data_IF_409472015849
#
_entry.id   IF_409472015849
#
_cell.length_a   1.000
_cell.length_b   1.000
_cell.length_c   1.000
_cell.angle_alpha   90.00
_cell.angle_beta   90.00
_cell.angle_gamma   90.00
#
_symmetry.space_group_name_H-M   'P 1'
#
loop_
_entity.id
_entity.type
_entity.pdbx_description
1 polymer ?
#
# COMPACT_ATOMS: atom_id res chain seq x y z
N UNK A 1 -15.94 -18.50 20.24
CA UNK A 1 -14.85 -18.80 18.79
C UNK A 1 -13.72 -18.10 19.82
N UNK A 2 -12.34 -18.70 19.18
CA UNK A 2 -10.77 -18.28 19.75
C UNK A 2 -11.00 -16.76 18.79
N UNK A 3 -10.47 -15.66 18.83
CA UNK A 3 -9.94 -14.66 18.27
C UNK A 3 -8.22 -15.08 17.55
N UNK A 4 -7.91 -14.48 16.73
CA UNK A 4 -6.49 -14.32 16.19
C UNK A 4 -5.38 -13.73 17.27
N UNK A 5 -5.83 -13.49 18.03
CA UNK A 5 -4.72 -12.95 18.84
C UNK A 5 -4.83 -13.84 20.25
N UNK A 6 -5.49 -14.52 20.96
CA UNK A 6 -5.55 -15.57 21.68
C UNK A 6 -4.58 -16.54 20.72
N UNK A 7 -4.97 -17.31 19.57
CA UNK A 7 -4.32 -18.16 18.64
C UNK A 7 -2.73 -17.77 18.99
N UNK A 8 -2.44 -16.12 18.56
CA UNK A 8 -0.79 -16.14 18.47
C UNK A 8 -0.49 -16.45 20.19
N UNK A 9 -1.03 -15.90 20.90
CA UNK A 9 -0.74 -16.11 22.41
C UNK A 9 -0.57 -17.57 22.87
N UNK A 10 -1.34 -18.60 22.15
CA UNK A 10 -1.26 -20.10 22.51
C UNK A 10 0.20 -20.47 21.64
N UNK A 11 0.18 -20.01 20.57
CA UNK A 11 1.42 -20.56 19.53
C UNK A 11 2.47 -19.85 19.90
N UNK A 12 3.01 -19.08 21.07
CA UNK A 12 3.81 -18.75 21.47
C UNK A 12 4.20 -19.32 22.66
N UNK A 13 3.34 -19.54 23.47
CA UNK A 13 3.90 -20.67 24.70
C UNK A 13 4.33 -21.84 24.15
N UNK A 14 3.88 -22.35 23.08
CA UNK A 14 3.69 -23.75 22.89
C UNK A 14 5.00 -24.18 21.84
N UNK A 15 5.90 -22.96 21.22
CA UNK A 15 6.95 -22.89 20.55
C UNK A 15 7.98 -21.94 21.01
N UNK A 16 7.65 -21.50 22.19
CA UNK A 16 8.65 -20.54 22.24
C UNK A 16 8.83 -19.17 21.46
N UNK A 17 8.68 -19.21 19.82
CA UNK A 17 8.66 -18.41 19.10
C UNK A 17 7.89 -17.64 19.12
N UNK A 18 8.38 -16.24 19.54
CA UNK A 18 7.41 -15.09 19.39
C UNK A 18 6.97 -14.87 17.69
N UNK A 19 5.39 -14.66 17.99
CA UNK A 19 4.25 -14.36 17.01
C UNK A 19 4.55 -12.88 16.69
N UNK A 20 4.95 -12.67 15.63
CA UNK A 20 5.27 -11.04 15.11
C UNK A 20 3.96 -10.53 14.37
N UNK A 21 3.26 -9.64 15.34
CA UNK A 21 2.11 -8.97 14.54
C UNK A 21 2.56 -8.52 13.81
N UNK A 22 1.70 -8.54 12.92
CA UNK A 22 2.24 -8.27 11.25
C UNK A 22 2.09 -6.67 11.35
N UNK A 23 2.86 -5.84 10.64
CA UNK A 23 2.52 -4.64 10.84
C UNK A 23 1.88 -3.72 9.85
N UNK A 24 0.35 -2.77 9.77
CA UNK A 24 -0.34 -2.24 8.53
C UNK A 24 0.26 -2.26 8.13
N UNK A 25 0.62 -2.55 6.35
CA UNK A 25 1.11 -1.73 5.83
C UNK A 25 0.20 -0.69 4.90
N UNK A 26 0.32 0.70 4.82
CA UNK A 26 -0.05 1.80 4.69
C UNK A 26 0.03 1.64 3.02
N UNK A 27 -1.47 1.78 2.36
CA UNK A 27 -1.83 2.10 0.95
C UNK A 27 -0.94 3.39 0.32
N UNK A 28 0.08 3.25 -0.59
CA UNK A 28 0.59 4.02 -0.68
C UNK A 28 -0.70 5.52 -2.09
N UNK A 29 -0.78 6.50 -1.52
CA UNK A 29 -1.54 7.70 -1.52
C UNK A 29 -1.71 7.30 -3.61
N UNK A 30 -2.80 7.03 -4.21
CA UNK A 30 -3.29 7.49 -5.96
C UNK A 30 -1.71 8.51 -5.98
N UNK A 31 -1.09 8.36 -7.29
CA UNK A 31 -0.47 9.49 -8.22
C UNK A 31 -1.15 9.98 -8.88
N UNK A 32 -1.43 10.99 -8.54
CA UNK A 32 -2.06 11.82 -9.58
C UNK A 32 -1.20 12.03 -11.06
N UNK A 33 -1.68 11.24 -11.93
CA UNK A 33 -1.38 10.92 -13.37
C UNK A 33 -1.73 12.38 -13.81
N UNK A 34 -0.58 13.13 -13.42
CA UNK A 34 -0.99 14.66 -14.84
C UNK A 34 -0.85 13.96 -16.27
N UNK A 35 -1.66 14.51 -16.38
CA UNK A 35 -2.10 13.85 -18.34
C UNK A 35 -1.42 14.84 -19.07
N UNK A 36 0.13 14.38 -19.43
CA UNK A 36 1.11 14.96 -20.19
C UNK A 36 -0.39 15.95 -21.24
N UNK A 37 -0.04 17.18 -20.96
CA UNK A 37 -0.64 18.07 -22.26
C UNK A 37 1.38 18.34 -23.41
N UNK A 38 0.65 17.44 -24.45
CA UNK A 38 1.79 17.43 -25.38
C UNK A 38 2.66 18.95 -25.47
N UNK A 39 3.88 18.87 -25.63
CA UNK A 39 4.52 20.35 -25.90
C UNK A 39 4.32 20.42 -27.42
N UNK A 40 3.19 21.17 -27.86
CA UNK A 40 2.93 20.92 -29.12
C UNK A 40 1.44 21.72 -29.26
N UNK A 41 1.14 22.92 -28.79
CA UNK A 41 0.74 23.77 -29.60
C UNK A 41 1.50 24.90 -30.21
N UNK A 42 1.91 24.55 -31.43
CA UNK A 42 2.66 25.89 -31.72
C UNK A 42 2.06 26.54 -32.72
N UNK A 43 1.88 27.70 -32.51
CA UNK A 43 1.25 28.83 -33.45
C UNK A 43 2.31 28.34 -34.86
N UNK A 44 1.10 28.21 -35.92
CA UNK A 44 1.29 28.59 -36.82
C UNK A 44 0.42 27.95 -38.22
N UNK A 45 -0.03 29.10 -38.86
CA UNK A 45 -0.60 29.17 -40.26
C UNK A 45 -1.95 30.30 -40.49
N UNK A 46 -2.00 31.50 -40.41
CA UNK A 46 -1.62 31.42 -42.09
C UNK A 46 -2.14 31.03 -43.23
N UNK A 47 -3.03 31.02 -43.50
CA UNK A 47 -3.78 31.51 -45.14
C UNK A 47 -5.26 33.00 -44.45
#
# INVERSE_FOLDING_TARGET
MVGPHQKAQILEQLTGIAVETPVPMLNPAPVERTRGRPPGSSSQRAF
#
